data_IF_136566334392
#
_entry.id   IF_136566334392
#
_cell.length_a   1.000
_cell.length_b   1.000
_cell.length_c   1.000
_cell.angle_alpha   90.00
_cell.angle_beta   90.00
_cell.angle_gamma   90.00
#
_symmetry.space_group_name_H-M   'P 1'
#
loop_
_entity.id
_entity.type
_entity.pdbx_description
1 polymer ?
#
# COMPACT_ATOMS: atom_id res chain seq x y z
N UNK A 1 -44.49 -25.68 3.72
CA UNK A 1 -43.38 -25.65 4.21
C UNK A 1 -42.21 -24.78 3.19
N UNK A 2 -42.41 -23.13 3.17
CA UNK A 2 -41.51 -22.00 2.55
C UNK A 2 -40.01 -22.59 2.31
N UNK A 3 -39.45 -22.92 1.50
CA UNK A 3 -37.66 -23.11 2.01
C UNK A 3 -36.92 -21.54 2.10
N UNK A 4 -35.98 -21.80 2.50
CA UNK A 4 -35.19 -20.47 2.98
C UNK A 4 -34.44 -19.66 2.13
N UNK A 5 -34.68 -20.11 0.73
CA UNK A 5 -34.18 -20.02 -0.43
C UNK A 5 -34.84 -18.84 -1.03
N UNK A 6 -36.34 -18.88 -0.33
CA UNK A 6 -37.17 -17.56 -1.09
C UNK A 6 -37.27 -16.31 -0.17
N UNK A 7 -37.48 -16.41 1.20
CA UNK A 7 -37.22 -15.29 1.89
C UNK A 7 -35.73 -14.37 1.41
N UNK A 8 -34.58 -15.24 1.17
CA UNK A 8 -33.66 -14.46 0.86
C UNK A 8 -32.50 -14.62 -0.72
N UNK A 9 -32.92 -13.09 -0.72
CA UNK A 9 -31.98 -12.94 -2.24
C UNK A 9 -30.76 -13.81 -2.65
N UNK A 10 -30.46 -14.48 -3.53
CA UNK A 10 -28.73 -14.83 -3.56
C UNK A 10 -28.06 -13.58 -4.26
N UNK A 11 -27.74 -12.69 -3.48
CA UNK A 11 -27.10 -11.39 -3.71
C UNK A 11 -25.46 -11.65 -4.79
N UNK A 12 -25.82 -11.76 -6.11
CA UNK A 12 -24.71 -11.73 -6.92
C UNK A 12 -23.92 -11.04 -7.02
N UNK A 13 -22.06 -11.86 -6.77
CA UNK A 13 -21.07 -10.95 -6.00
C UNK A 13 -20.69 -9.97 -7.31
N UNK A 14 -20.28 -8.82 -7.01
CA UNK A 14 -19.44 -8.05 -8.03
C UNK A 14 -18.22 -7.96 -8.05
N UNK A 15 -17.44 -7.68 -9.15
CA UNK A 15 -16.11 -7.63 -9.16
C UNK A 15 -15.68 -6.63 -8.12
N UNK A 16 -14.66 -6.37 -7.43
CA UNK A 16 -14.51 -5.42 -6.29
C UNK A 16 -12.84 -4.83 -7.16
N UNK A 17 -12.43 -5.42 -7.94
CA UNK A 17 -10.82 -4.94 -8.38
C UNK A 17 -11.09 -4.78 -9.77
N UNK A 18 -10.15 -4.21 -10.49
CA UNK A 18 -10.67 -3.78 -12.17
C UNK A 18 -10.01 -5.03 -13.00
N UNK A 19 -9.42 -5.70 -12.52
CA UNK A 19 -8.79 -6.80 -13.05
C UNK A 19 -9.31 -8.08 -12.92
N UNK A 20 -10.41 -8.19 -12.49
CA UNK A 20 -11.20 -9.17 -11.58
C UNK A 20 -12.38 -9.80 -12.77
N UNK A 21 -11.89 -10.72 -13.74
CA UNK A 21 -13.40 -11.42 -14.26
C UNK A 21 -14.27 -11.87 -14.20
N UNK A 22 -15.57 -12.42 -15.43
CA UNK A 22 -16.82 -12.90 -14.78
C UNK A 22 -16.38 -14.48 -14.34
N UNK A 23 -14.97 -14.82 -15.04
CA UNK A 23 -14.73 -16.17 -15.08
C UNK A 23 -14.50 -16.36 -13.82
N UNK A 24 -13.71 -15.42 -12.90
CA UNK A 24 -12.84 -15.09 -11.64
C UNK A 24 -14.01 -15.86 -10.46
N UNK A 25 -15.12 -14.57 -10.97
CA UNK A 25 -16.41 -14.94 -10.42
C UNK A 25 -17.01 -15.79 -9.76
N UNK A 26 -16.93 -16.73 -11.07
CA UNK A 26 -17.78 -17.98 -11.18
C UNK A 26 -16.76 -19.16 -10.56
N UNK A 27 -15.60 -18.99 -10.52
CA UNK A 27 -14.92 -20.06 -9.92
C UNK A 27 -14.66 -19.77 -8.37
N UNK A 28 -15.32 -18.69 -8.14
CA UNK A 28 -15.07 -18.19 -6.41
C UNK A 28 -16.30 -18.66 -5.95
N UNK A 29 -17.43 -18.98 -7.00
CA UNK A 29 -18.59 -19.18 -6.24
C UNK A 29 -19.05 -21.10 -6.51
N UNK A 30 -18.08 -21.34 -7.08
CA UNK A 30 -17.99 -23.15 -6.99
C UNK A 30 -17.10 -23.61 -5.95
N UNK A 31 -16.08 -22.49 -6.07
CA UNK A 31 -14.96 -22.53 -4.49
C UNK A 31 -16.22 -22.77 -3.07
N UNK A 32 -16.84 -21.92 -3.10
CA UNK A 32 -17.77 -21.72 -2.27
C UNK A 32 -18.97 -22.95 -2.24
N UNK A 33 -19.60 -23.26 -2.97
CA UNK A 33 -20.34 -24.53 -3.36
C UNK A 33 -19.54 -26.36 -2.77
N UNK A 34 -17.93 -26.13 -3.21
CA UNK A 34 -17.42 -26.82 -2.75
C UNK A 34 -17.08 -27.41 -1.51
N UNK A 35 -17.23 -26.45 -0.03
CA UNK A 35 -16.97 -26.65 1.09
C UNK A 35 -17.13 -27.88 1.68
N UNK A 36 -18.11 -29.01 0.96
CA UNK A 36 -18.26 -30.34 1.26
C UNK A 36 -17.29 -31.05 0.83
N UNK A 37 -16.51 -31.18 0.16
CA UNK A 37 -15.86 -31.77 -0.46
C UNK A 37 -14.13 -31.22 -0.28
N UNK A 38 -13.24 -32.12 0.15
CA UNK A 38 -11.79 -31.22 0.35
C UNK A 38 -10.82 -31.09 -0.91
N UNK A 39 -10.93 -32.51 -1.53
CA UNK A 39 -10.42 -32.83 -2.78
C UNK A 39 -10.85 -31.70 -3.96
N UNK A 40 -12.20 -31.52 -3.70
CA UNK A 40 -12.51 -30.71 -5.20
C UNK A 40 -12.31 -28.92 -4.74
N UNK A 41 -12.54 -28.51 -3.56
CA UNK A 41 -12.32 -27.38 -2.56
C UNK A 41 -10.97 -27.30 -3.17
N UNK A 42 -10.01 -28.02 -2.96
CA UNK A 42 -8.52 -28.18 -3.11
C UNK A 42 -7.78 -27.40 -4.65
N UNK A 43 -8.54 -27.97 -5.60
CA UNK A 43 -8.63 -28.40 -6.67
C UNK A 43 -9.37 -27.03 -7.51
N UNK A 44 -10.36 -26.46 -6.82
CA UNK A 44 -10.51 -25.05 -7.34
C UNK A 44 -10.44 -23.91 -6.74
N UNK A 45 -8.89 -24.06 -5.50
CA UNK A 45 -9.01 -23.21 -4.87
C UNK A 45 -7.67 -22.72 -5.52
N UNK A 46 -6.56 -23.75 -5.88
CA UNK A 46 -5.53 -23.35 -6.69
C UNK A 46 -6.28 -23.28 -8.63
N UNK A 47 -7.12 -23.33 -8.57
CA UNK A 47 -7.67 -22.87 -9.88
C UNK A 47 -8.12 -21.18 -10.16
N UNK A 48 -8.94 -20.99 -8.92
CA UNK A 48 -9.12 -19.87 -8.84
C UNK A 48 -7.87 -19.10 -8.30
N UNK A 49 -6.96 -19.23 -7.66
CA UNK A 49 -5.39 -18.72 -7.56
C UNK A 49 -4.44 -18.19 -8.26
N UNK A 50 -4.23 -19.45 -9.32
CA UNK A 50 -4.16 -19.55 -10.70
C UNK A 50 -4.70 -18.06 -11.48
N UNK A 51 -5.99 -18.35 -12.03
CA UNK A 51 -6.55 -17.21 -12.45
C UNK A 51 -6.43 -15.91 -12.40
N UNK A 52 -6.57 -16.26 -11.01
CA UNK A 52 -6.79 -14.59 -10.02
C UNK A 52 -5.13 -14.01 -10.39
N UNK A 53 -3.89 -14.69 -10.54
CA UNK A 53 -2.81 -14.21 -10.44
C UNK A 53 -2.80 -14.07 -11.93
N UNK A 54 -2.86 -14.70 -13.20
CA UNK A 54 -2.89 -14.25 -14.56
C UNK A 54 -3.64 -13.66 -14.95
N UNK A 55 -5.07 -13.10 -14.32
CA UNK A 55 -5.87 -12.20 -14.47
C UNK A 55 -4.72 -10.41 -14.06
N UNK A 56 -4.30 -10.55 -12.67
CA UNK A 56 -3.97 -9.67 -12.52
C UNK A 56 -2.65 -9.14 -13.35
N UNK A 57 -1.97 -9.86 -13.34
CA UNK A 57 -0.44 -9.75 -14.18
C UNK A 57 -0.63 -9.39 -15.53
N UNK A 58 -1.98 -10.11 -16.24
CA UNK A 58 -2.17 -9.14 -17.52
C UNK A 58 -2.88 -7.99 -17.75
N UNK A 59 -3.04 -7.72 -16.72
CA UNK A 59 -4.25 -6.12 -16.42
C UNK A 59 -2.91 -4.99 -16.17
N UNK A 60 -1.81 -5.86 -15.44
CA UNK A 60 -0.63 -4.71 -14.33
C UNK A 60 0.41 -4.84 -15.89
N UNK A 61 0.37 -5.64 -16.79
CA UNK A 61 1.25 -5.69 -17.96
C UNK A 61 0.86 -4.42 -19.06
N UNK A 62 -0.68 -4.53 -18.98
CA UNK A 62 -1.36 -3.85 -20.06
C UNK A 62 -1.28 -1.72 -19.17
N UNK A 63 -1.64 -1.88 -18.38
CA UNK A 63 -1.42 -0.88 -17.79
C UNK A 63 -0.32 -0.36 -18.31
N UNK A 64 1.32 -0.71 -17.70
CA UNK A 64 2.37 -0.50 -17.86
C UNK A 64 2.92 -0.45 -19.10
N UNK A 65 2.35 -0.60 -20.32
CA UNK A 65 2.69 -0.66 -21.52
C UNK A 65 1.29 0.44 -21.50
N UNK A 66 0.13 1.13 -21.48
CA UNK A 66 -0.32 2.15 -21.56
C UNK A 66 0.74 3.24 -21.09
N UNK A 67 1.25 3.48 -19.82
CA UNK A 67 2.11 4.20 -19.01
C UNK A 67 3.54 4.58 -19.61
N UNK A 68 4.61 3.28 -20.85
CA UNK A 68 5.38 3.49 -21.34
C UNK A 68 4.49 4.57 -22.82
N UNK A 69 3.78 4.43 -23.06
CA UNK A 69 3.16 5.21 -24.56
C UNK A 69 2.78 6.61 -23.83
N UNK A 70 1.97 6.84 -22.96
CA UNK A 70 1.89 7.87 -22.37
C UNK A 70 2.96 8.68 -21.95
N UNK A 71 4.12 7.78 -21.56
CA UNK A 71 5.45 8.56 -21.04
C UNK A 71 5.74 9.94 -22.41
N UNK A 72 5.47 9.42 -23.30
CA UNK A 72 6.23 10.53 -24.44
C UNK A 72 5.31 11.58 -24.68
N UNK A 73 3.94 11.85 -24.22
CA UNK A 73 2.78 13.01 -24.61
C UNK A 73 2.42 13.62 -23.49
N UNK A 74 2.36 13.23 -22.01
CA UNK A 74 1.65 13.43 -20.76
C UNK A 74 3.12 13.07 -19.66
N UNK A 75 4.01 12.73 -19.42
CA UNK A 75 4.81 12.73 -18.39
C UNK A 75 4.06 13.57 -16.73
N UNK A 76 3.64 14.12 -17.01
CA UNK A 76 2.44 14.76 -15.94
C UNK A 76 1.14 13.81 -15.30
N UNK A 77 1.26 12.80 -16.31
CA UNK A 77 -0.22 11.41 -15.75
C UNK A 77 0.73 10.57 -15.27
N UNK A 78 2.05 10.37 -15.33
CA UNK A 78 2.61 8.77 -15.16
C UNK A 78 2.36 8.52 -13.43
N UNK A 79 2.79 9.52 -12.91
CA UNK A 79 2.51 9.61 -11.76
C UNK A 79 1.05 8.81 -10.65
N UNK A 80 -0.10 9.76 -11.27
CA UNK A 80 -1.37 9.47 -11.19
C UNK A 80 -1.21 7.60 -11.70
N UNK A 81 -0.88 7.89 -12.81
CA UNK A 81 -1.40 6.33 -13.53
C UNK A 81 -0.54 4.83 -12.77
N UNK A 82 1.14 5.44 -11.75
CA UNK A 82 1.72 4.73 -11.02
C UNK A 82 0.98 4.57 -9.35
N UNK A 83 0.27 5.49 -9.38
CA UNK A 83 -0.43 5.36 -8.04
C UNK A 83 -1.46 4.88 -7.83
N UNK A 84 -2.56 4.74 -9.43
CA UNK A 84 -3.60 3.61 -9.37
C UNK A 84 -3.25 2.36 -9.46
N UNK A 85 -2.31 1.97 -10.00
CA UNK A 85 -1.85 0.55 -9.75
C UNK A 85 -1.23 -0.01 -8.79
N UNK A 86 -0.50 0.67 -8.22
CA UNK A 86 0.38 0.39 -6.91
C UNK A 86 -0.46 0.40 -5.70
N UNK A 87 -1.81 1.45 -5.67
CA UNK A 87 -2.47 2.00 -4.71
C UNK A 87 -1.38 3.23 -3.91
N UNK A 88 -2.55 3.05 -2.76
CA UNK A 88 -1.94 4.16 -1.69
C UNK A 88 -0.87 3.55 -0.66
N UNK A 89 0.66 3.39 -0.84
CA UNK A 89 1.13 3.40 -0.32
C UNK A 89 0.66 3.67 1.50
N UNK A 90 -0.29 3.27 2.10
CA UNK A 90 0.08 3.18 4.00
C UNK A 90 1.52 3.29 4.27
N UNK A 91 1.88 4.12 4.00
CA UNK A 91 3.37 4.54 4.72
C UNK A 91 2.87 4.37 6.56
N UNK A 92 2.93 2.54 7.06
CA UNK A 92 2.91 2.74 8.33
C UNK A 92 3.84 3.53 8.57
N UNK A 93 3.25 4.20 9.37
CA UNK A 93 3.42 5.70 10.60
C UNK A 93 4.27 4.21 11.73
N UNK A 94 5.45 4.08 11.72
CA UNK A 94 5.33 2.63 12.67
C UNK A 94 5.52 3.36 14.01
N UNK A 95 5.57 4.34 14.17
CA UNK A 95 5.74 4.75 15.72
C UNK A 95 6.93 4.84 15.95
N UNK A 96 8.13 4.42 15.17
CA UNK A 96 9.76 3.57 15.57
C UNK A 96 10.69 5.13 14.76
N UNK A 97 11.51 5.21 15.55
CA UNK A 97 12.56 6.00 14.74
C UNK A 97 14.07 5.46 15.29
N UNK A 98 15.21 5.40 14.28
CA UNK A 98 16.19 4.80 14.60
C UNK A 98 17.36 5.93 15.48
N UNK A 99 17.79 5.66 16.91
CA UNK A 99 18.84 6.22 17.71
C UNK A 99 20.45 6.04 16.95
N UNK A 100 21.20 6.98 17.47
CA UNK A 100 22.22 7.03 16.69
C UNK A 100 23.18 6.05 16.58
N UNK A 101 23.23 4.83 17.57
CA UNK A 101 23.94 3.91 17.95
C UNK A 101 23.26 2.77 16.60
N UNK A 102 22.36 3.17 16.15
CA UNK A 102 21.47 2.09 15.21
C UNK A 102 20.15 1.20 15.60
N UNK A 103 19.76 1.21 16.94
CA UNK A 103 18.87 0.70 17.47
C UNK A 103 17.20 1.18 17.15
N UNK A 104 16.29 0.95 16.93
CA UNK A 104 15.06 1.08 16.78
C UNK A 104 14.62 1.33 17.96
N UNK A 105 13.73 2.65 18.45
CA UNK A 105 13.55 3.29 19.40
C UNK A 105 11.91 3.21 18.91
N UNK A 106 11.31 2.84 19.83
CA UNK A 106 9.73 2.52 20.18
C UNK A 106 8.46 3.89 20.70
N UNK A 107 9.69 3.84 22.20
CA UNK A 107 9.34 4.56 23.38
C UNK A 107 9.16 6.27 23.02
N UNK A 108 7.85 6.81 23.34
CA UNK A 108 7.74 8.31 22.94
C UNK A 108 8.23 9.43 23.55
N UNK A 109 8.97 9.02 25.00
CA UNK A 109 9.94 9.90 25.45
C UNK A 109 11.36 9.78 24.58
N UNK A 110 11.53 8.58 24.72
CA UNK A 110 12.90 8.29 23.77
C UNK A 110 12.94 8.97 22.40
N UNK A 111 11.68 8.90 21.70
CA UNK A 111 11.22 9.43 20.46
C UNK A 111 12.04 10.53 20.52
N UNK A 112 11.23 11.57 21.60
CA UNK A 112 10.97 13.15 21.76
C UNK A 112 12.68 13.77 21.83
N UNK A 113 13.49 12.95 23.13
CA UNK A 113 14.74 12.97 22.80
C UNK A 113 15.92 12.81 21.88
N UNK A 114 15.45 11.77 21.14
CA UNK A 114 16.09 11.85 19.97
C UNK A 114 16.17 13.02 18.62
N UNK A 115 15.03 13.36 19.00
CA UNK A 115 14.53 14.47 17.97
C UNK A 115 14.83 15.46 18.56
N UNK A 116 15.02 16.11 20.40
CA UNK A 116 15.56 16.89 20.40
C UNK A 116 17.52 16.95 19.76
N UNK A 117 18.11 15.73 20.14
CA UNK A 117 19.19 15.70 19.63
C UNK A 117 19.66 16.14 18.39
N UNK A 118 18.87 15.58 17.31
CA UNK A 118 19.04 15.56 16.12
C UNK A 118 18.78 17.24 15.65
N UNK A 119 17.87 17.91 16.34
CA UNK A 119 17.60 19.17 15.52
C UNK A 119 18.97 19.86 16.62
N UNK A 120 19.55 19.95 17.78
CA UNK A 120 20.75 20.25 18.53
C UNK A 120 22.43 20.22 17.46
N UNK A 121 22.19 18.62 16.79
CA UNK A 121 23.45 18.63 15.96
C UNK A 121 23.02 18.89 14.82
N UNK A 122 21.89 19.23 13.64
CA UNK A 122 21.64 19.67 12.48
C UNK A 122 21.68 21.22 12.60
N UNK A 123 21.57 22.05 13.87
CA UNK A 123 21.87 23.50 14.11
C UNK A 123 22.80 23.59 14.75
N UNK A 124 23.70 22.73 15.03
CA UNK A 124 25.14 23.24 15.88
C UNK A 124 25.87 24.33 15.37
N UNK A 125 25.91 25.38 15.61
CA UNK A 125 27.15 26.36 15.29
C UNK A 125 28.22 26.86 15.61
N UNK A 126 29.28 26.35 14.83
CA UNK A 126 30.55 26.48 15.56
C UNK A 126 31.24 27.74 15.22
N UNK A 127 30.85 28.48 14.84
CA UNK A 127 31.06 29.95 14.70
C UNK A 127 31.99 30.89 15.57
N UNK A 128 33.01 31.04 15.81
CA UNK A 128 33.51 31.54 16.06
C UNK A 128 32.74 33.08 16.70
N UNK A 129 32.47 33.26 17.96
CA UNK A 129 31.42 34.50 18.60
C UNK A 129 32.74 35.83 18.43
N UNK A 130 32.39 36.36 17.06
CA UNK A 130 33.00 37.62 16.68
C UNK A 130 32.10 38.98 17.38
N UNK A 131 33.14 38.77 18.60
CA UNK A 131 32.58 39.95 19.55
C UNK A 131 32.46 41.49 19.02
N UNK A 132 30.99 41.43 19.33
CA UNK A 132 29.79 42.63 18.74
C UNK A 132 30.66 43.48 19.57
N UNK A 133 31.54 44.37 18.27
CA UNK A 133 31.26 45.69 19.30
C UNK A 133 30.27 46.22 20.03
N UNK A 134 31.01 46.31 21.66
CA UNK A 134 30.11 47.31 22.53
C UNK A 134 30.00 48.43 22.08
N UNK A 135 28.89 48.91 20.89
CA UNK A 135 29.06 50.68 20.77
C UNK A 135 28.48 51.12 22.61
N UNK A 136 29.42 51.59 22.68
CA UNK A 136 29.46 52.75 23.47
C UNK A 136 28.69 53.51 22.68
N UNK A 137 27.29 53.74 23.17
CA UNK A 137 26.82 55.39 23.31
C UNK A 137 26.60 56.04 24.03
N UNK A 138 28.00 57.45 23.84
CA UNK A 138 27.87 58.73 25.34
C UNK A 138 26.81 59.40 24.74
#
# INVERSE_FOLDING_TARGET
METATEVIPKVKRKAKQKWMTEEILNFMEEKRCAKGNKEKYEQIHKKVQEKCNTSKENWINEKCKEIEQQRKHAPQTIYRNIEEITGKRTLLSTGCLKAMNGDIIIDKEEILERWAEYIRELFKDDRKDHNVMKNNFA
#
